data_IF_732384318646
#
_entry.id   IF_732384318646
#
_cell.length_a   1.000
_cell.length_b   1.000
_cell.length_c   1.000
_cell.angle_alpha   90.00
_cell.angle_beta   90.00
_cell.angle_gamma   90.00
#
_symmetry.space_group_name_H-M   'P 1'
#
loop_
_entity.id
_entity.type
_entity.pdbx_description
1 polymer ?
#
# COMPACT_ATOMS: atom_id res chain seq x y z
N UNK A 1 -45.20 13.66 -13.25
CA UNK A 1 -45.44 13.34 -11.72
C UNK A 1 -43.86 13.45 -10.49
N UNK A 2 -44.19 14.83 -9.91
CA UNK A 2 -43.19 15.67 -9.10
C UNK A 2 -42.81 14.89 -8.10
N UNK A 3 -41.87 14.62 -7.54
CA UNK A 3 -40.80 14.53 -6.18
C UNK A 3 -40.20 15.30 -5.70
N UNK A 4 -40.59 15.94 -4.79
CA UNK A 4 -40.24 16.88 -3.81
C UNK A 4 -39.29 16.41 -2.50
N UNK A 5 -38.09 17.03 -2.60
CA UNK A 5 -37.32 16.71 -1.70
C UNK A 5 -37.07 16.98 -0.24
N UNK A 6 -37.69 16.79 0.60
CA UNK A 6 -37.57 17.27 2.13
C UNK A 6 -36.23 17.39 2.99
N UNK A 7 -35.78 18.57 2.52
CA UNK A 7 -34.65 19.58 3.78
C UNK A 7 -35.47 19.07 5.27
N UNK A 8 -34.39 18.66 6.25
CA UNK A 8 -34.73 19.04 7.67
C UNK A 8 -33.32 20.03 7.52
N UNK A 9 -33.19 20.75 8.81
CA UNK A 9 -32.15 21.41 9.35
C UNK A 9 -32.59 21.38 10.68
N UNK A 10 -31.31 21.08 11.89
CA UNK A 10 -30.65 21.35 12.29
C UNK A 10 -31.30 21.53 14.28
N UNK A 11 -30.61 21.27 14.88
CA UNK A 11 -30.83 22.42 16.48
C UNK A 11 -29.65 21.72 17.33
N UNK A 12 -28.47 21.94 17.22
CA UNK A 12 -28.25 22.70 18.76
C UNK A 12 -28.13 22.77 20.04
N UNK A 13 -27.91 22.49 21.16
CA UNK A 13 -28.10 22.51 22.51
C UNK A 13 -26.68 22.36 23.49
N UNK A 14 -26.56 23.47 24.09
CA UNK A 14 -25.20 24.19 24.88
C UNK A 14 -25.72 23.68 26.56
N UNK A 15 -24.61 23.20 27.21
CA UNK A 15 -24.69 23.87 28.42
C UNK A 15 -23.60 22.89 29.75
N UNK A 16 -21.99 23.07 29.86
CA UNK A 16 -21.59 23.78 31.31
C UNK A 16 -21.35 22.96 32.15
N UNK A 17 -20.16 22.62 32.45
CA UNK A 17 -19.26 22.67 33.59
C UNK A 17 -19.29 22.13 35.32
N UNK A 18 -18.78 22.12 36.04
CA UNK A 18 -17.31 21.51 36.15
C UNK A 18 -16.85 21.06 37.21
N UNK A 19 -16.25 20.24 37.39
CA UNK A 19 -15.53 19.85 39.33
C UNK A 19 -14.06 19.71 39.04
N UNK A 20 -13.58 21.09 39.82
CA UNK A 20 -12.26 20.89 40.12
C UNK A 20 -11.59 19.95 41.50
N UNK A 21 -10.25 19.06 40.92
CA UNK A 21 -9.60 18.32 42.38
C UNK A 21 -7.96 19.11 42.53
N UNK A 22 -8.33 19.95 43.78
CA UNK A 22 -7.31 20.52 44.35
C UNK A 22 -5.82 19.98 44.72
N UNK A 23 -4.68 20.12 44.78
CA UNK A 23 -3.67 20.58 45.14
C UNK A 23 -3.38 20.53 46.50
N UNK A 24 -2.64 19.62 46.49
CA UNK A 24 -1.93 19.73 48.21
C UNK A 24 -0.66 18.48 48.24
N UNK A 25 0.69 18.40 48.88
CA UNK A 25 1.63 19.11 49.23
C UNK A 25 2.86 18.57 50.14
N UNK A 26 4.07 19.41 49.29
CA UNK A 26 5.47 18.97 50.50
C UNK A 26 5.76 17.57 50.92
N UNK A 27 6.93 17.26 50.32
CA UNK A 27 8.20 17.05 51.06
C UNK A 27 9.45 16.93 50.52
N UNK A 28 10.24 17.19 50.73
CA UNK A 28 11.43 17.54 49.94
C UNK A 28 12.38 18.04 51.47
N UNK A 29 13.68 17.47 51.90
CA UNK A 29 15.00 16.33 51.53
C UNK A 29 15.59 16.38 52.77
N UNK A 30 16.83 15.79 52.29
CA UNK A 30 18.14 15.35 52.91
C UNK A 30 18.71 13.98 53.80
N UNK A 31 19.94 14.34 54.29
CA UNK A 31 20.83 13.19 52.95
C UNK A 31 22.02 12.21 54.06
N UNK A 32 22.57 11.30 53.35
CA UNK A 32 23.29 10.47 53.76
C UNK A 32 24.11 10.05 52.55
N UNK A 33 25.25 10.80 52.20
CA UNK A 33 26.60 10.09 51.99
C UNK A 33 27.30 9.96 53.05
N UNK A 34 28.64 9.40 53.35
CA UNK A 34 29.72 9.21 52.28
C UNK A 34 30.28 7.83 52.57
N UNK A 35 31.09 7.44 51.32
CA UNK A 35 32.43 7.22 51.01
C UNK A 35 33.36 6.90 50.10
N UNK A 36 34.19 7.45 50.01
CA UNK A 36 35.28 6.79 48.91
C UNK A 36 36.10 6.04 49.40
N UNK A 37 36.36 4.83 48.09
CA UNK A 37 37.38 3.92 47.84
C UNK A 37 37.85 4.35 46.77
N UNK A 38 39.15 5.02 46.85
CA UNK A 38 40.11 4.67 45.28
C UNK A 38 40.80 3.39 45.84
N UNK A 39 41.29 2.92 44.26
CA UNK A 39 41.88 1.50 44.48
C UNK A 39 42.66 2.02 43.00
N UNK A 40 43.99 1.57 43.33
CA UNK A 40 45.14 1.97 42.27
C UNK A 40 45.01 1.96 41.21
N UNK A 41 45.52 2.41 40.24
CA UNK A 41 45.68 2.50 38.79
C UNK A 41 46.39 1.69 38.30
N UNK A 42 45.68 0.55 37.91
CA UNK A 42 45.77 -1.07 36.80
C UNK A 42 46.30 -0.01 35.36
N UNK A 43 47.21 -0.32 35.01
CA UNK A 43 47.95 0.02 33.54
C UNK A 43 46.87 -0.61 32.51
N UNK A 44 46.13 0.46 32.22
CA UNK A 44 45.15 -0.01 30.48
C UNK A 44 45.21 -0.17 29.42
N UNK A 45 45.83 -1.14 28.91
CA UNK A 45 46.51 -1.88 27.45
C UNK A 45 45.59 -1.19 26.78
N UNK A 46 45.55 -0.23 26.19
CA UNK A 46 44.70 0.38 24.73
C UNK A 46 44.52 -0.60 23.98
N UNK A 47 43.70 -1.58 23.36
CA UNK A 47 43.47 -2.14 22.84
C UNK A 47 42.54 -1.19 22.25
N UNK A 48 42.23 -0.84 20.97
CA UNK A 48 42.21 0.17 20.30
C UNK A 48 41.15 -0.98 19.78
N UNK A 49 39.65 -1.71 19.86
CA UNK A 49 38.49 -2.05 19.25
C UNK A 49 38.48 -1.86 17.68
N UNK A 50 38.78 -2.24 16.88
CA UNK A 50 38.20 -2.02 15.40
C UNK A 50 36.66 -1.22 15.60
N UNK A 51 36.00 -0.16 15.17
CA UNK A 51 35.32 0.90 15.48
C UNK A 51 34.65 0.37 14.55
N UNK A 52 33.65 -0.74 14.69
CA UNK A 52 32.62 -1.72 13.91
C UNK A 52 31.49 0.13 13.59
N UNK A 53 31.70 0.58 12.87
CA UNK A 53 30.50 1.37 12.31
C UNK A 53 28.92 1.00 12.65
N UNK A 54 28.17 1.37 13.81
CA UNK A 54 26.86 0.56 14.03
C UNK A 54 26.45 1.15 12.28
N UNK A 55 26.10 0.16 11.42
CA UNK A 55 25.09 0.85 10.42
C UNK A 55 23.73 1.47 11.41
N UNK A 56 23.50 2.77 11.03
CA UNK A 56 22.24 3.51 11.45
C UNK A 56 21.15 2.98 10.87
N UNK A 57 20.18 2.34 11.52
CA UNK A 57 18.92 1.51 10.52
C UNK A 57 18.37 2.05 9.56
N UNK A 58 18.42 3.41 9.38
CA UNK A 58 18.17 4.09 8.18
C UNK A 58 18.75 3.84 6.84
N UNK A 59 20.03 3.39 7.11
CA UNK A 59 21.10 2.76 6.09
C UNK A 59 20.76 1.32 5.47
N UNK A 60 19.96 0.81 6.35
CA UNK A 60 19.61 -0.67 6.46
C UNK A 60 18.37 -0.32 5.34
N UNK A 61 17.09 -0.11 5.80
CA UNK A 61 15.94 0.37 4.95
C UNK A 61 16.61 0.99 3.52
N UNK A 62 16.81 1.78 3.23
CA UNK A 62 17.78 2.52 1.74
C UNK A 62 18.59 1.48 1.46
N UNK A 63 19.20 0.59 1.76
CA UNK A 63 19.43 -0.83 1.20
C UNK A 63 18.60 -1.59 0.76
N UNK A 64 17.38 -2.09 1.49
CA UNK A 64 16.08 -2.87 1.66
C UNK A 64 15.56 -2.12 0.54
N UNK A 65 14.44 -1.25 0.60
CA UNK A 65 14.34 -0.31 -0.50
C UNK A 65 14.99 0.11 -1.57
N UNK A 66 16.29 -0.02 -2.09
CA UNK A 66 17.07 -0.57 -3.51
C UNK A 66 16.83 -2.06 -3.90
N UNK A 67 16.96 -2.95 -3.08
CA UNK A 67 16.41 -4.37 -3.07
C UNK A 67 15.57 -4.44 -3.94
N UNK A 68 14.70 -3.60 -3.50
CA UNK A 68 13.27 -3.70 -3.81
C UNK A 68 12.55 -3.33 -5.74
N UNK A 69 13.44 -2.16 -5.29
CA UNK A 69 13.72 -0.74 -6.86
C UNK A 69 14.15 -2.06 -7.54
N UNK A 70 15.41 -2.95 -7.36
CA UNK A 70 16.42 -3.63 -8.36
C UNK A 70 15.14 -4.92 -8.73
N UNK A 71 14.50 -5.64 -7.69
CA UNK A 71 13.54 -6.75 -8.05
C UNK A 71 12.27 -6.14 -8.64
N UNK A 72 11.44 -5.50 -8.35
CA UNK A 72 10.66 -4.60 -9.73
C UNK A 72 11.50 -4.57 -10.97
N UNK A 73 12.66 -3.75 -11.37
CA UNK A 73 13.20 -3.89 -12.55
C UNK A 73 13.47 -4.69 -13.07
N UNK A 74 13.77 -6.30 -12.20
CA UNK A 74 14.00 -7.13 -13.05
C UNK A 74 12.65 -8.08 -13.61
N UNK A 75 11.36 -8.26 -12.93
CA UNK A 75 10.31 -8.51 -12.93
C UNK A 75 10.00 -6.99 -14.42
N UNK A 76 10.08 -6.09 -14.45
CA UNK A 76 9.61 -5.72 -15.54
C UNK A 76 10.51 -5.76 -16.94
N UNK A 77 11.67 -5.68 -17.38
CA UNK A 77 12.44 -6.68 -17.86
C UNK A 77 12.24 -7.87 -18.38
N UNK A 78 11.60 -8.79 -17.24
CA UNK A 78 11.13 -10.18 -17.87
C UNK A 78 9.95 -9.72 -18.47
N UNK A 79 8.40 -9.35 -17.88
CA UNK A 79 7.16 -9.30 -18.22
C UNK A 79 6.94 -8.37 -19.41
N UNK A 80 7.81 -7.29 -19.47
CA UNK A 80 7.36 -6.62 -20.56
C UNK A 80 8.10 -6.16 -21.78
N UNK A 81 9.12 -6.84 -21.99
CA UNK A 81 10.02 -7.27 -22.89
C UNK A 81 9.38 -7.62 -23.88
N UNK A 82 9.58 -7.19 -25.37
CA UNK A 82 8.64 -7.66 -26.71
C UNK A 82 9.26 -8.75 -27.10
N UNK A 83 7.67 -9.44 -27.33
CA UNK A 83 8.16 -11.43 -28.03
C UNK A 83 8.10 -12.07 -26.43
N UNK A 84 7.94 -11.59 -25.45
CA UNK A 84 8.00 -12.88 -24.26
C UNK A 84 6.67 -12.98 -24.29
N UNK A 85 5.76 -14.11 -24.48
CA UNK A 85 4.55 -15.15 -24.28
C UNK A 85 4.43 -15.44 -23.09
N UNK A 86 5.06 -14.97 -21.73
CA UNK A 86 4.52 -15.80 -20.28
C UNK A 86 4.62 -14.29 -19.06
N UNK A 87 3.10 -13.98 -19.33
CA UNK A 87 2.91 -13.18 -18.15
C UNK A 87 2.61 -14.33 -17.16
N UNK A 88 3.22 -15.15 -16.62
CA UNK A 88 2.72 -16.08 -15.37
C UNK A 88 1.67 -15.18 -14.99
N UNK A 89 0.49 -15.91 -14.21
CA UNK A 89 -0.34 -14.93 -13.10
C UNK A 89 0.43 -14.69 -11.59
N UNK A 90 1.01 -15.86 -11.17
CA UNK A 90 2.13 -15.72 -10.53
C UNK A 90 3.06 -14.55 -10.19
N UNK A 91 3.88 -14.41 -11.56
CA UNK A 91 4.80 -13.30 -11.73
C UNK A 91 3.98 -12.51 -12.06
N UNK A 92 2.49 -12.11 -12.11
CA UNK A 92 1.63 -10.64 -12.10
C UNK A 92 1.62 -10.14 -11.16
N UNK A 93 1.23 -11.31 -10.21
CA UNK A 93 0.67 -10.89 -8.97
C UNK A 93 2.12 -10.65 -8.47
N UNK A 94 3.09 -11.00 -8.20
CA UNK A 94 4.03 -10.75 -7.32
C UNK A 94 4.79 -9.33 -7.57
N UNK A 95 4.96 -9.01 -9.24
CA UNK A 95 4.68 -7.67 -9.54
C UNK A 95 4.01 -6.21 -8.81
N UNK A 96 2.72 -7.19 -8.83
CA UNK A 96 1.54 -5.90 -8.33
C UNK A 96 1.68 -5.22 -7.40
N UNK A 97 1.92 -6.54 -6.62
CA UNK A 97 2.41 -6.83 -5.03
C UNK A 97 3.41 -5.53 -4.82
N UNK A 98 4.76 -6.24 -4.83
CA UNK A 98 6.10 -5.36 -4.59
C UNK A 98 5.78 -4.01 -5.45
N UNK A 99 4.78 -3.28 -6.54
CA UNK A 99 4.71 -1.91 -6.55
C UNK A 99 3.46 -1.53 -5.75
N UNK A 100 2.77 -1.92 -5.10
CA UNK A 100 1.48 -1.21 -4.23
C UNK A 100 1.80 -1.53 -2.99
N UNK A 101 2.40 -2.57 -2.48
CA UNK A 101 2.33 -2.59 -0.99
C UNK A 101 3.09 -1.77 -0.01
N UNK A 102 2.50 -1.62 0.84
CA UNK A 102 3.27 -0.13 1.56
C UNK A 102 3.17 1.38 1.04
N UNK A 103 2.26 1.20 0.04
CA UNK A 103 1.96 3.06 -0.22
C UNK A 103 0.92 3.57 0.93
N UNK A 104 0.92 4.60 1.67
CA UNK A 104 0.03 5.29 2.09
C UNK A 104 -0.89 5.96 1.60
N UNK A 105 -0.97 5.83 0.26
CA UNK A 105 -2.19 6.45 -0.12
C UNK A 105 -2.80 5.34 -1.16
N UNK A 106 -3.91 5.30 -1.45
CA UNK A 106 -4.95 4.21 -2.46
C UNK A 106 -4.13 4.19 -3.62
N UNK A 107 -3.29 2.98 -4.36
CA UNK A 107 -2.99 3.77 -5.61
C UNK A 107 -3.35 2.46 -6.75
N UNK A 108 -4.15 2.95 -7.59
CA UNK A 108 -5.00 1.99 -8.38
C UNK A 108 -3.82 1.35 -9.97
N UNK A 109 -3.68 0.47 -10.23
CA UNK A 109 -2.50 0.31 -11.58
C UNK A 109 -3.70 -0.83 -12.31
N UNK A 110 -3.56 -0.84 -13.38
CA UNK A 110 -4.06 -1.59 -14.69
C UNK A 110 -2.89 -2.04 -15.51
N UNK A 111 -2.68 -3.06 -16.09
CA UNK A 111 -2.24 -4.07 -17.16
C UNK A 111 -3.01 -4.29 -18.37
N UNK A 112 -2.65 -3.89 -19.64
CA UNK A 112 -3.09 -4.67 -20.86
C UNK A 112 -2.36 -5.60 -21.49
N UNK A 113 -3.28 -6.26 -22.02
CA UNK A 113 -2.89 -7.62 -22.24
C UNK A 113 -3.11 -7.77 -23.87
N UNK A 114 -2.49 -7.98 -24.72
CA UNK A 114 -2.95 -8.40 -26.10
C UNK A 114 -3.46 -9.96 -26.25
N UNK A 115 -3.47 -10.33 -27.08
CA UNK A 115 -4.18 -11.88 -27.87
C UNK A 115 -3.14 -12.89 -27.36
N UNK A 116 -2.25 -12.47 -27.04
CA UNK A 116 -1.11 -13.57 -26.73
C UNK A 116 -0.72 -13.90 -25.34
N UNK A 117 -1.35 -12.89 -24.78
CA UNK A 117 -1.03 -12.09 -23.17
C UNK A 117 -0.16 -11.55 -22.99
N UNK A 118 0.36 -10.60 -24.00
CA UNK A 118 1.71 -10.36 -23.49
C UNK A 118 1.24 -8.62 -23.39
N UNK A 119 2.01 -8.08 -22.12
CA UNK A 119 1.69 -6.78 -21.66
C UNK A 119 2.04 -5.82 -22.83
N UNK A 120 1.07 -4.91 -23.02
CA UNK A 120 0.93 -3.74 -24.04
C UNK A 120 1.34 -2.32 -23.10
N UNK A 121 0.55 -2.59 -22.05
CA UNK A 121 0.36 -1.38 -21.17
C UNK A 121 0.30 -1.34 -19.98
N UNK A 122 1.22 -0.79 -19.11
CA UNK A 122 1.02 -0.76 -17.36
C UNK A 122 1.03 0.41 -17.33
N UNK A 123 -0.28 0.96 -16.27
CA UNK A 123 -0.34 2.45 -16.04
C UNK A 123 -0.52 2.48 -14.36
N UNK A 124 -0.35 3.54 -13.23
CA UNK A 124 -1.18 3.94 -12.21
C UNK A 124 -2.06 4.75 -12.63
N UNK A 125 -3.03 4.73 -11.53
CA UNK A 125 -3.69 5.99 -11.41
C UNK A 125 -3.82 6.46 -10.24
N UNK A 126 -3.43 7.32 -9.37
CA UNK A 126 -3.56 8.06 -8.57
C UNK A 126 -4.36 8.33 -7.70
N UNK A 127 -4.56 8.40 -6.42
CA UNK A 127 -5.56 8.50 -5.60
C UNK A 127 -6.77 9.01 -5.84
N UNK A 128 -8.27 7.85 -6.52
CA UNK A 128 -9.35 8.82 -7.17
C UNK A 128 -9.89 6.75 -7.15
N UNK A 129 -10.84 6.58 -7.19
CA UNK A 129 -11.94 5.75 -7.23
C UNK A 129 -11.71 5.05 -8.87
N UNK A 130 -11.84 3.88 -8.68
CA UNK A 130 -12.11 2.80 -10.43
C UNK A 130 -12.56 3.94 -11.37
N UNK A 131 -12.55 4.68 -11.97
CA UNK A 131 -13.20 5.36 -13.12
C UNK A 131 -13.31 4.35 -14.25
N UNK A 132 -14.29 3.48 -14.41
CA UNK A 132 -14.57 2.35 -15.79
C UNK A 132 -14.30 3.30 -17.09
N UNK A 133 -14.31 4.80 -17.62
CA UNK A 133 -14.31 4.94 -18.54
C UNK A 133 -13.23 5.39 -18.56
N UNK A 134 -12.18 5.42 -17.54
CA UNK A 134 -11.19 5.56 -18.27
C UNK A 134 -9.85 4.98 -18.02
N UNK A 135 -10.01 3.22 -17.67
CA UNK A 135 -9.54 2.02 -18.08
C UNK A 135 -10.09 1.78 -18.95
N UNK A 136 -11.47 1.76 -19.56
CA UNK A 136 -12.08 1.43 -21.21
C UNK A 136 -11.56 1.97 -22.16
N UNK A 137 -11.29 3.41 -22.23
CA UNK A 137 -10.49 4.09 -22.82
C UNK A 137 -8.94 3.95 -23.27
N UNK A 138 -8.37 3.80 -21.68
CA UNK A 138 -6.68 3.19 -22.07
C UNK A 138 -6.80 1.76 -22.75
N UNK A 139 -7.83 0.73 -22.50
CA UNK A 139 -7.70 -0.64 -23.23
C UNK A 139 -8.33 -0.46 -24.26
N UNK A 140 -8.93 0.30 -25.53
CA UNK A 140 -8.92 0.85 -26.26
C UNK A 140 -7.78 1.43 -27.23
N UNK A 141 -7.21 2.26 -26.76
CA UNK A 141 -5.95 3.03 -26.80
C UNK A 141 -4.91 2.03 -27.06
N UNK A 142 -4.82 0.66 -26.67
CA UNK A 142 -3.59 0.10 -26.69
C UNK A 142 -4.07 -1.36 -27.19
N UNK A 143 -5.45 -1.44 -27.97
CA UNK A 143 -5.46 -2.90 -28.65
C UNK A 143 -5.96 -3.89 -27.45
N UNK A 144 -6.25 -3.40 -26.42
CA UNK A 144 -6.04 -4.66 -25.30
C UNK A 144 -7.01 -5.62 -25.72
N UNK A 145 -6.86 -7.18 -25.23
CA UNK A 145 -8.10 -7.65 -25.51
C UNK A 145 -8.40 -8.40 -23.79
N UNK A 146 -7.78 -7.95 -22.95
CA UNK A 146 -7.91 -8.51 -21.19
C UNK A 146 -6.92 -6.83 -20.79
N UNK A 147 -7.57 -7.17 -19.90
CA UNK A 147 -6.99 -6.53 -18.45
C UNK A 147 -6.83 -6.99 -17.35
N UNK A 148 -5.90 -6.79 -16.40
CA UNK A 148 -5.50 -6.80 -15.02
C UNK A 148 -5.37 -5.68 -14.40
N UNK A 149 -6.35 -5.61 -13.00
CA UNK A 149 -6.16 -4.17 -12.55
C UNK A 149 -5.87 -5.08 -11.02
N UNK A 150 -5.81 -3.93 -10.13
CA UNK A 150 -5.16 -3.82 -9.17
C UNK A 150 -5.12 -2.52 -8.23
N UNK A 151 -5.43 -2.52 -6.82
CA UNK A 151 -5.15 -1.74 -5.68
C UNK A 151 -4.65 -2.10 -4.64
N UNK A 152 -3.68 -1.09 -3.91
CA UNK A 152 -3.76 -1.45 -2.40
C UNK A 152 -4.66 -0.71 -1.59
N UNK A 153 -4.82 -1.14 -0.30
CA UNK A 153 -5.13 -1.18 0.82
C UNK A 153 -4.03 -0.46 1.89
N UNK A 154 -4.07 1.24 2.14
CA UNK A 154 -2.99 1.70 3.08
C UNK A 154 -3.44 1.34 4.32
N UNK A 155 -4.56 0.22 4.70
CA UNK A 155 -4.73 -0.15 6.19
C UNK A 155 -3.83 -1.49 6.12
N UNK A 156 -3.09 -2.01 5.07
CA UNK A 156 -2.48 -2.99 4.51
C UNK A 156 -3.50 -4.52 5.06
N UNK A 157 -4.83 -4.22 5.08
CA UNK A 157 -5.50 -5.57 5.18
C UNK A 157 -6.02 -5.80 3.55
N UNK A 158 -5.55 -6.99 3.00
CA UNK A 158 -6.42 -7.19 1.64
C UNK A 158 -7.64 -8.25 1.49
N UNK A 159 -8.53 -7.27 2.21
CA UNK A 159 -10.25 -7.74 2.06
C UNK A 159 -10.60 -6.67 1.11
N UNK A 160 -11.29 -7.36 0.43
CA UNK A 160 -12.27 -5.79 -0.66
C UNK A 160 -13.23 -5.37 0.25
N UNK A 161 -13.50 -4.51 -0.23
CA UNK A 161 -14.82 -3.41 0.96
C UNK A 161 -16.51 -3.70 -0.27
N UNK A 162 -17.29 -3.55 -0.04
CA UNK A 162 -18.78 -3.53 -1.02
C UNK A 162 -18.34 -2.84 -1.98
N UNK A 163 -17.41 -1.42 -1.94
CA UNK A 163 -17.08 -0.32 -3.02
C UNK A 163 -16.38 -0.86 -3.83
N UNK A 164 -15.36 -1.36 -3.86
CA UNK A 164 -14.57 -2.46 -4.40
C UNK A 164 -15.20 -3.59 -5.25
N UNK A 165 -16.33 -4.27 -4.34
CA UNK A 165 -16.96 -5.11 -5.66
C UNK A 165 -17.57 -4.58 -6.45
N UNK A 166 -18.04 -3.49 -6.11
CA UNK A 166 -19.08 -3.09 -7.26
C UNK A 166 -18.70 -2.22 -7.76
N UNK A 167 -17.44 -1.72 -8.02
CA UNK A 167 -16.72 -0.78 -8.86
C UNK A 167 -16.15 -2.33 -9.85
N UNK A 168 -15.62 -2.74 -9.63
CA UNK A 168 -15.36 -4.31 -10.43
C UNK A 168 -16.31 -4.81 -11.47
N UNK A 169 -17.59 -4.94 -10.58
CA UNK A 169 -18.62 -5.60 -11.49
C UNK A 169 -18.97 -4.22 -12.49
N UNK A 170 -19.18 -3.03 -11.83
CA UNK A 170 -19.45 -1.92 -13.31
C UNK A 170 -18.21 -1.72 -14.22
N UNK A 171 -16.98 -2.41 -13.69
CA UNK A 171 -15.43 -2.24 -14.66
C UNK A 171 -16.12 -3.45 -15.93
N UNK A 172 -16.11 -4.25 -15.34
CA UNK A 172 -16.26 -5.59 -16.34
C UNK A 172 -17.10 -5.37 -16.68
N UNK A 173 -18.43 -4.95 -16.76
CA UNK A 173 -19.94 -4.77 -17.48
C UNK A 173 -19.23 -4.12 -18.39
N UNK A 174 -18.68 -2.61 -18.31
CA UNK A 174 -18.01 -1.83 -19.25
C UNK A 174 -17.10 -2.37 -20.35
N UNK A 175 -16.23 -3.22 -19.65
CA UNK A 175 -15.59 -3.51 -20.60
C UNK A 175 -16.16 -4.62 -21.86
N UNK A 176 -16.58 -5.64 -21.34
CA UNK A 176 -17.61 -6.64 -21.73
C UNK A 176 -18.03 -5.93 -22.58
N UNK A 177 -18.76 -4.55 -22.86
CA UNK A 177 -19.36 -3.80 -24.09
C UNK A 177 -18.53 -3.59 -25.02
N UNK A 178 -17.48 -3.61 -25.34
CA UNK A 178 -16.22 -3.44 -25.98
C UNK A 178 -15.08 -4.49 -26.15
N UNK A 179 -16.03 -5.99 -26.04
CA UNK A 179 -15.27 -7.34 -26.12
C UNK A 179 -13.71 -7.52 -25.17
N UNK A 180 -13.64 -6.58 -24.56
CA UNK A 180 -12.58 -6.37 -23.29
C UNK A 180 -12.67 -7.68 -22.51
N UNK A 181 -11.65 -8.59 -21.72
CA UNK A 181 -12.24 -8.75 -20.76
C UNK A 181 -11.19 -8.70 -19.27
N UNK A 182 -11.96 -8.72 -18.07
CA UNK A 182 -11.35 -8.22 -17.05
C UNK A 182 -11.15 -9.44 -16.91
N UNK A 183 -9.79 -9.53 -16.17
CA UNK A 183 -9.31 -11.16 -15.98
C UNK A 183 -8.66 -11.51 -14.59
N UNK A 184 -8.65 -10.41 -13.87
CA UNK A 184 -8.04 -10.53 -12.56
C UNK A 184 -8.45 -9.02 -11.92
N UNK A 185 -8.75 -9.04 -10.74
CA UNK A 185 -8.73 -7.79 -9.72
C UNK A 185 -7.91 -8.35 -8.20
N UNK A 186 -6.60 -7.93 -8.25
CA UNK A 186 -5.90 -7.83 -6.40
C UNK A 186 -6.28 -6.77 -6.16
N UNK A 187 -6.11 -6.97 -4.49
CA UNK A 187 -6.73 -6.16 -3.87
C UNK A 187 -4.99 -6.45 -2.86
N UNK A 188 -4.13 -5.19 -2.29
CA UNK A 188 -2.89 -5.34 -1.72
C UNK A 188 -2.78 -5.15 -0.50
N UNK A 189 -2.64 -5.71 0.37
CA UNK A 189 -2.03 -5.45 1.56
C UNK A 189 -0.56 -5.77 2.45
N UNK A 190 -0.31 -6.46 3.41
CA UNK A 190 0.71 -6.56 3.78
C UNK A 190 0.58 -7.82 3.46
N UNK A 191 0.46 -8.48 3.59
CA UNK A 191 -0.20 -10.16 3.67
C UNK A 191 -0.53 -11.11 2.04
N UNK A 192 -1.34 -12.01 1.68
CA UNK A 192 -1.37 -12.80 0.10
C UNK A 192 -2.37 -11.36 -0.23
N UNK A 193 -2.04 -10.92 -1.86
CA UNK A 193 -3.20 -10.66 -2.31
C UNK A 193 -4.33 -11.05 -2.63
N UNK A 194 -5.35 -10.10 -2.38
CA UNK A 194 -6.47 -11.12 -2.71
C UNK A 194 -6.76 -11.15 -3.83
N UNK A 195 -7.37 -11.80 -4.67
CA UNK A 195 -7.65 -12.24 -6.16
C UNK A 195 -9.32 -12.58 -6.81
N UNK A 196 -9.91 -11.34 -6.98
CA UNK A 196 -11.61 -11.86 -7.38
C UNK A 196 -11.41 -12.75 -8.70
N UNK A 197 -10.72 -13.18 -9.13
CA UNK A 197 -10.75 -14.47 -9.96
C UNK A 197 -11.10 -15.73 -8.97
N UNK A 198 -9.21 -15.67 -8.12
CA UNK A 198 -9.99 -17.05 -7.31
C UNK A 198 -10.75 -16.75 -6.33
N UNK A 199 -11.17 -15.56 -6.24
CA UNK A 199 -12.48 -15.56 -5.18
C UNK A 199 -13.97 -15.73 -6.00
N UNK A 200 -14.27 -15.95 -7.23
CA UNK A 200 -15.28 -16.17 -7.91
C UNK A 200 -16.01 -15.36 -7.85
N UNK A 201 -15.59 -13.58 -7.59
CA UNK A 201 -16.15 -12.44 -7.48
C UNK A 201 -15.98 -11.74 -9.09
N UNK A 202 -15.74 -12.09 -10.07
CA UNK A 202 -15.64 -11.86 -11.57
C UNK A 202 -17.00 -12.05 -12.36
#
# INVERSE_FOLDING_TARGET
MSWEFGRRRTSRGVAASPIRCETKVSRRPTPFAPAWVILPSSRRISMTAPRMRASTKAATRRDEDQLVQRAIAVLERRMFRRGQELLSPRGLRQYLRLRLVGKSEEVFAAVFLDAQWRALFRGTVNAAPMYARVVVKRALRHNAVGVVVAHNHPSGLATPSQADIAATRQLKAALNLVDIELLDHFVIGRGEPFSFFDAQLL
#
